data_IF_042141102396
#
_entry.id   IF_042141102396
#
_cell.length_a   1.000
_cell.length_b   1.000
_cell.length_c   1.000
_cell.angle_alpha   90.00
_cell.angle_beta   90.00
_cell.angle_gamma   90.00
#
_symmetry.space_group_name_H-M   'P 1'
#
loop_
_entity.id
_entity.type
_entity.pdbx_description
1 polymer ?
#
# COMPACT_ATOMS: atom_id res chain seq x y z
N UNK A 1 -10.27 31.45 63.34
CA UNK A 1 -9.70 29.76 63.02
C UNK A 1 -9.86 29.86 61.37
N UNK A 2 -11.06 30.14 60.51
CA UNK A 2 -11.20 30.38 59.17
C UNK A 2 -9.81 30.89 58.69
N UNK A 3 -9.39 31.95 58.71
CA UNK A 3 -7.95 32.70 58.25
C UNK A 3 -7.13 31.92 58.39
N UNK A 4 -6.96 31.29 59.16
CA UNK A 4 -6.00 30.31 59.41
C UNK A 4 -5.39 29.38 58.14
N UNK A 5 -6.44 28.47 58.16
CA UNK A 5 -7.05 27.68 56.85
C UNK A 5 -6.26 28.16 55.52
N UNK A 6 -7.06 29.33 55.20
CA UNK A 6 -7.03 30.03 54.00
C UNK A 6 -5.41 30.49 53.51
N UNK A 7 -4.72 30.90 54.80
CA UNK A 7 -3.58 31.25 54.65
C UNK A 7 -2.45 30.02 54.27
N UNK A 8 -3.01 28.52 55.36
CA UNK A 8 -2.27 27.28 54.88
C UNK A 8 -2.46 26.72 53.28
N UNK A 9 -4.17 27.26 53.32
CA UNK A 9 -3.67 26.68 51.70
C UNK A 9 -3.12 27.43 50.59
N UNK A 10 -3.08 29.06 50.69
CA UNK A 10 -2.18 29.69 49.75
C UNK A 10 -0.55 29.06 49.93
N UNK A 11 0.09 28.76 51.03
CA UNK A 11 0.77 28.49 51.15
C UNK A 11 1.45 27.04 50.50
N UNK A 12 -0.15 26.12 50.61
CA UNK A 12 0.43 24.65 49.87
C UNK A 12 0.82 24.65 48.09
N UNK A 13 -0.33 25.77 48.22
CA UNK A 13 -0.66 25.97 46.64
C UNK A 13 0.64 26.80 46.00
N UNK A 14 1.41 27.69 46.69
CA UNK A 14 2.42 28.09 46.28
C UNK A 14 3.81 26.86 46.53
N UNK A 15 4.02 26.07 47.38
CA UNK A 15 4.94 25.22 47.64
C UNK A 15 4.31 24.03 46.15
N UNK A 16 2.60 23.84 45.99
CA UNK A 16 2.81 22.94 44.53
C UNK A 16 3.10 23.18 43.54
N UNK A 17 3.39 24.90 43.39
CA UNK A 17 3.46 25.48 41.84
C UNK A 17 5.34 25.50 41.61
N UNK A 18 6.07 25.11 42.51
CA UNK A 18 7.51 25.14 42.43
C UNK A 18 8.44 23.72 42.10
N UNK A 19 7.52 23.28 41.80
CA UNK A 19 8.29 21.44 40.47
C UNK A 19 8.68 22.16 38.91
N UNK A 20 9.47 22.99 39.03
CA UNK A 20 9.97 23.31 38.11
C UNK A 20 10.28 22.12 36.92
N UNK A 21 9.75 21.78 35.98
CA UNK A 21 10.73 20.58 35.14
C UNK A 21 11.56 20.86 35.03
N UNK A 22 12.73 20.18 35.62
CA UNK A 22 14.60 20.03 35.85
C UNK A 22 15.25 20.51 34.52
N UNK A 23 15.60 21.63 34.41
CA UNK A 23 16.83 21.49 33.12
C UNK A 23 17.91 20.66 33.41
N UNK A 24 17.99 19.89 31.96
CA UNK A 24 19.15 19.23 32.31
C UNK A 24 20.27 20.57 32.35
N UNK A 25 21.35 20.21 33.05
CA UNK A 25 22.23 21.02 33.10
C UNK A 25 23.00 20.72 32.15
N UNK A 26 22.89 20.92 30.90
CA UNK A 26 23.99 20.34 29.71
C UNK A 26 23.63 19.02 29.49
N UNK A 27 23.69 18.20 30.00
CA UNK A 27 23.62 17.02 30.33
C UNK A 27 22.45 16.27 29.11
N UNK A 28 22.91 14.82 28.63
CA UNK A 28 22.20 14.31 27.45
C UNK A 28 21.15 13.55 28.99
N UNK A 29 19.62 14.33 28.51
CA UNK A 29 19.15 13.48 29.62
C UNK A 29 17.61 12.68 28.09
N UNK A 30 18.18 12.73 27.05
CA UNK A 30 17.09 11.85 26.33
C UNK A 30 15.87 12.75 25.73
N UNK A 31 14.87 12.59 24.80
CA UNK A 31 13.92 13.64 24.28
C UNK A 31 12.50 12.66 25.01
N UNK A 32 11.96 12.88 25.98
CA UNK A 32 11.05 12.24 26.17
C UNK A 32 9.75 11.85 25.06
N UNK A 33 9.17 10.98 24.55
CA UNK A 33 8.88 10.40 23.55
C UNK A 33 7.20 10.54 23.91
N UNK A 34 5.95 10.61 23.37
CA UNK A 34 4.60 10.15 24.06
C UNK A 34 4.61 8.59 23.74
N UNK A 35 3.99 8.09 25.38
CA UNK A 35 3.74 6.32 25.00
C UNK A 35 3.19 5.62 23.79
N UNK A 36 3.81 5.66 23.25
CA UNK A 36 3.41 4.73 21.53
C UNK A 36 3.07 3.37 21.90
N UNK A 37 1.36 3.67 21.80
CA UNK A 37 0.72 2.40 21.54
C UNK A 37 0.68 1.76 20.60
N UNK A 38 1.22 0.28 20.50
CA UNK A 38 2.50 0.15 19.13
C UNK A 38 1.43 -1.80 19.11
N UNK A 39 -0.17 -1.56 19.26
CA UNK A 39 -0.58 -3.11 19.41
C UNK A 39 -1.46 -2.97 18.50
N UNK A 40 -2.00 -2.42 17.58
CA UNK A 40 -2.98 -1.73 16.81
C UNK A 40 -1.91 -2.84 15.56
N UNK A 41 -2.81 -3.97 15.34
CA UNK A 41 -1.94 -4.90 14.04
C UNK A 41 -2.58 -4.15 12.91
N UNK A 42 -2.05 -3.60 11.92
CA UNK A 42 -2.93 -3.18 10.47
C UNK A 42 -4.02 -3.54 10.17
N UNK A 43 -4.75 -3.03 9.49
CA UNK A 43 -6.24 -3.91 8.59
C UNK A 43 -5.61 -4.52 7.72
N UNK A 44 -6.42 -5.79 7.77
CA UNK A 44 -6.39 -6.93 6.91
C UNK A 44 -4.85 -7.67 6.91
N UNK A 45 -4.10 -7.02 8.00
CA UNK A 45 -2.67 -8.31 8.45
C UNK A 45 -2.56 -9.22 9.67
N UNK A 46 -2.11 -9.92 9.19
CA UNK A 46 -1.69 -11.14 10.37
C UNK A 46 -0.22 -10.73 10.95
N UNK A 47 0.07 -10.67 11.74
CA UNK A 47 1.58 -10.76 12.63
C UNK A 47 2.32 -12.11 12.05
N UNK A 48 3.64 -12.18 11.84
CA UNK A 48 4.72 -13.41 11.29
C UNK A 48 5.65 -12.99 12.18
N UNK A 49 5.62 -14.37 13.42
CA UNK A 49 6.76 -13.91 14.16
C UNK A 49 8.47 -14.47 13.36
N UNK A 50 9.08 -13.76 13.89
CA UNK A 50 10.15 -13.77 13.67
C UNK A 50 11.14 -15.24 13.53
N UNK A 51 11.75 -15.70 12.91
CA UNK A 51 12.10 -17.06 12.80
C UNK A 51 13.41 -17.03 11.92
N UNK A 52 14.02 -18.60 12.17
CA UNK A 52 15.03 -18.63 11.31
C UNK A 52 14.43 -20.12 10.30
N UNK A 53 14.56 -20.21 8.99
CA UNK A 53 14.03 -21.26 7.99
C UNK A 53 14.80 -21.45 7.70
N UNK A 54 14.96 -22.62 6.52
CA UNK A 54 15.68 -23.86 5.50
C UNK A 54 14.99 -23.44 4.27
N UNK A 55 15.06 -22.45 3.50
CA UNK A 55 15.00 -21.60 2.35
C UNK A 55 15.38 -22.60 1.03
N UNK A 56 14.15 -23.27 0.34
CA UNK A 56 14.12 -24.17 -1.07
C UNK A 56 14.01 -25.39 -0.68
N UNK A 57 14.03 -26.39 -1.30
CA UNK A 57 13.52 -27.50 -1.95
C UNK A 57 13.44 -28.73 -0.63
N UNK A 58 12.31 -29.17 -0.18
CA UNK A 58 12.52 -30.14 0.49
C UNK A 58 12.94 -31.89 0.28
N UNK A 59 12.37 -31.76 -1.05
CA UNK A 59 12.12 -32.74 -2.15
C UNK A 59 13.55 -33.15 -3.32
N UNK A 60 14.11 -34.40 -3.19
CA UNK A 60 15.13 -34.85 -3.91
C UNK A 60 15.36 -34.46 -5.54
N UNK A 61 15.88 -33.47 -5.95
CA UNK A 61 15.93 -33.39 -7.31
C UNK A 61 16.29 -34.85 -7.88
N UNK A 62 14.83 -34.77 -9.10
CA UNK A 62 15.19 -36.21 -9.50
C UNK A 62 15.93 -36.20 -10.95
N UNK A 63 16.49 -34.93 -11.10
CA UNK A 63 17.70 -34.46 -12.30
C UNK A 63 19.31 -34.72 -11.74
N UNK A 64 19.51 -34.55 -10.53
CA UNK A 64 20.54 -34.19 -9.45
C UNK A 64 21.55 -33.34 -9.93
N UNK A 65 20.49 -32.28 -10.46
CA UNK A 65 21.01 -30.63 -11.01
C UNK A 65 21.72 -30.15 -10.60
N UNK A 66 21.16 -29.99 -9.29
CA UNK A 66 21.90 -29.22 -7.98
C UNK A 66 21.85 -27.83 -7.91
N UNK A 67 20.47 -27.49 -8.67
CA UNK A 67 20.51 -25.80 -9.22
C UNK A 67 19.63 -24.80 -8.01
N UNK A 68 19.38 -25.56 -7.14
CA UNK A 68 19.03 -24.95 -5.52
C UNK A 68 19.33 -25.51 -4.51
N UNK A 69 20.36 -24.81 -4.11
CA UNK A 69 20.85 -24.89 -2.77
C UNK A 69 20.10 -24.65 -1.70
N UNK A 70 20.15 -25.31 -0.58
CA UNK A 70 19.03 -24.77 0.75
C UNK A 70 20.22 -23.90 1.61
N UNK A 71 19.36 -22.99 1.56
CA UNK A 71 19.92 -21.83 2.56
C UNK A 71 18.97 -21.53 3.60
N UNK A 72 20.12 -21.31 4.75
CA UNK A 72 19.06 -20.97 6.34
C UNK A 72 19.01 -19.40 6.00
N UNK A 73 18.37 -18.66 6.34
CA UNK A 73 17.23 -17.48 6.50
C UNK A 73 17.17 -16.92 7.34
N UNK A 74 17.18 -16.19 7.90
CA UNK A 74 16.37 -15.38 9.43
C UNK A 74 15.82 -14.16 8.97
N UNK A 75 14.62 -14.22 9.19
CA UNK A 75 13.42 -13.64 8.72
C UNK A 75 13.28 -12.70 10.43
N UNK A 76 13.06 -11.00 10.25
CA UNK A 76 12.43 -10.22 11.42
C UNK A 76 11.29 -10.68 11.25
N UNK A 77 10.46 -10.28 12.79
CA UNK A 77 8.70 -9.93 12.75
C UNK A 77 8.62 -9.03 11.77
N UNK A 78 7.15 -9.42 10.89
CA UNK A 78 6.80 -8.70 10.07
C UNK A 78 4.93 -8.66 9.71
N UNK A 79 4.72 -7.81 9.21
CA UNK A 79 2.99 -8.17 8.86
C UNK A 79 2.89 -8.18 7.59
N UNK A 80 1.51 -9.49 7.08
CA UNK A 80 1.53 -10.16 5.80
C UNK A 80 -0.23 -9.52 5.78
N UNK A 81 -0.28 -9.52 4.77
CA UNK A 81 -1.87 -9.64 4.35
C UNK A 81 -2.50 -10.41 4.23
N UNK A 82 -3.44 -11.04 4.76
CA UNK A 82 -4.30 -12.12 5.35
C UNK A 82 -4.79 -12.89 4.03
N UNK A 83 -5.26 -11.85 3.14
CA UNK A 83 -5.51 -12.45 1.95
C UNK A 83 -5.09 -11.53 0.77
N UNK A 84 -4.66 -11.80 -0.43
CA UNK A 84 -4.52 -11.26 -1.68
C UNK A 84 -5.40 -10.28 -1.82
N UNK A 85 -4.94 -8.99 -2.60
CA UNK A 85 -5.68 -7.90 -2.87
C UNK A 85 -6.58 -8.17 -3.52
N UNK A 86 -8.00 -7.66 -3.16
CA UNK A 86 -9.12 -7.65 -3.72
C UNK A 86 -9.46 -6.63 -4.90
N UNK A 87 -10.53 -6.38 -5.88
CA UNK A 87 -10.84 -5.82 -6.96
C UNK A 87 -11.19 -4.34 -6.07
N UNK A 88 -12.01 -4.62 -5.23
CA UNK A 88 -12.33 -3.43 -4.17
C UNK A 88 -11.29 -2.34 -3.86
N UNK A 89 -10.37 -3.37 -3.43
CA UNK A 89 -8.71 -2.78 -2.68
C UNK A 89 -8.16 -1.91 -3.66
N UNK A 90 -7.83 -2.67 -5.08
CA UNK A 90 -7.40 -1.59 -6.46
C UNK A 90 -8.13 -0.83 -6.70
N UNK A 91 -9.13 -0.94 -6.98
CA UNK A 91 -10.13 -0.15 -7.43
C UNK A 91 -9.85 1.30 -6.56
N UNK A 92 -9.87 1.57 -5.40
CA UNK A 92 -9.68 2.43 -3.96
C UNK A 92 -8.04 3.23 -4.85
N UNK A 93 -7.06 2.43 -4.81
CA UNK A 93 -5.90 3.00 -5.72
C UNK A 93 -6.10 4.34 -7.30
N UNK A 94 -6.76 3.55 -7.99
CA UNK A 94 -7.12 3.68 -9.33
C UNK A 94 -8.06 4.88 -8.85
N UNK A 95 -9.30 4.62 -8.41
CA UNK A 95 -10.10 5.43 -8.18
C UNK A 95 -9.56 7.17 -7.55
N UNK A 96 -8.57 6.67 -6.54
CA UNK A 96 -7.88 7.82 -6.16
C UNK A 96 -6.31 8.56 -7.04
N UNK A 97 -5.78 8.30 -8.13
CA UNK A 97 -5.42 8.35 -8.94
C UNK A 97 -5.87 9.27 -10.06
N UNK A 98 -7.33 8.90 -10.29
CA UNK A 98 -8.57 9.15 -11.02
C UNK A 98 -8.76 10.44 -10.65
N UNK A 99 -9.04 10.50 -9.61
CA UNK A 99 -9.68 12.39 -8.59
C UNK A 99 -8.44 13.02 -8.88
N UNK A 100 -7.39 11.99 -8.47
CA UNK A 100 -5.72 13.30 -8.04
C UNK A 100 -5.23 13.94 -9.66
N UNK A 101 -5.48 13.10 -10.65
CA UNK A 101 -5.22 14.23 -12.46
C UNK A 101 -6.42 14.64 -12.53
N UNK A 102 -7.96 14.35 -12.00
CA UNK A 102 -8.84 15.19 -12.13
C UNK A 102 -8.98 16.60 -11.70
N UNK A 103 -8.30 16.61 -10.36
CA UNK A 103 -8.05 17.58 -9.48
C UNK A 103 -7.32 18.92 -9.50
N UNK A 104 -5.70 18.09 -10.35
CA UNK A 104 -4.64 18.61 -10.57
C UNK A 104 -4.29 19.28 -11.93
N UNK A 105 -5.26 18.36 -13.42
CA UNK A 105 -4.78 18.78 -14.34
C UNK A 105 -5.98 19.72 -15.32
N UNK A 106 -7.02 18.67 -14.63
CA UNK A 106 -7.94 19.19 -15.15
C UNK A 106 -8.90 20.79 -14.60
N UNK A 107 -9.30 19.88 -13.31
CA UNK A 107 -10.68 21.19 -12.69
C UNK A 107 -9.70 22.24 -12.62
N UNK A 108 -8.08 22.24 -11.90
CA UNK A 108 -7.30 23.47 -11.32
C UNK A 108 -7.79 24.30 -10.17
N UNK A 109 -9.25 24.08 -9.35
CA UNK A 109 -9.62 25.05 -9.11
C UNK A 109 -9.66 24.87 -7.25
N UNK A 110 -8.99 26.19 -6.99
CA UNK A 110 -8.15 26.58 -5.53
C UNK A 110 -9.44 25.64 -4.63
N UNK A 111 -10.37 25.55 -4.82
CA UNK A 111 -11.67 24.92 -3.61
C UNK A 111 -10.87 23.32 -3.25
N UNK A 112 -10.26 22.83 -3.97
CA UNK A 112 -9.64 21.42 -3.64
C UNK A 112 -8.09 21.45 -3.06
N UNK A 113 -7.83 22.74 -3.18
CA UNK A 113 -6.28 22.48 -2.59
C UNK A 113 -6.16 23.18 -1.19
N UNK A 114 -5.44 22.59 0.13
CA UNK A 114 -5.07 22.82 0.75
C UNK A 114 -4.65 24.39 0.83
N UNK A 115 -5.25 25.56 1.51
CA UNK A 115 -4.65 26.75 2.20
C UNK A 115 -4.15 26.87 2.99
N UNK A 116 -2.80 27.40 2.69
CA UNK A 116 -2.03 27.41 4.33
C UNK A 116 -2.55 28.24 5.04
N UNK A 117 -3.05 27.69 6.51
CA UNK A 117 -3.20 28.43 7.17
C UNK A 117 -2.34 28.67 8.16
N UNK A 118 -1.28 30.29 7.87
CA UNK A 118 -0.37 30.83 8.99
C UNK A 118 0.29 32.12 8.17
N UNK A 119 1.33 32.70 9.15
CA UNK A 119 1.59 33.82 8.67
C UNK A 119 3.02 33.91 8.49
N UNK A 120 3.85 32.43 8.19
CA UNK A 120 4.73 31.98 7.92
C UNK A 120 4.48 31.09 6.47
N UNK A 121 4.34 32.13 5.39
CA UNK A 121 3.79 32.07 4.12
C UNK A 121 4.88 31.87 2.85
N UNK A 122 6.44 31.16 3.61
CA UNK A 122 7.54 31.26 2.99
C UNK A 122 8.36 30.11 2.59
N UNK A 123 7.47 29.15 2.71
CA UNK A 123 7.67 27.37 2.41
C UNK A 123 7.01 26.49 1.84
N UNK A 124 6.08 27.28 0.93
CA UNK A 124 5.54 26.63 0.17
C UNK A 124 5.59 26.88 -1.71
N UNK A 125 6.70 26.97 -2.11
CA UNK A 125 7.35 27.11 -3.19
C UNK A 125 6.41 26.62 -4.33
N UNK A 126 5.27 27.26 -4.82
CA UNK A 126 4.70 26.68 -5.68
C UNK A 126 3.82 25.34 -5.39
N UNK A 127 4.15 24.66 -4.93
CA UNK A 127 3.17 23.41 -4.80
C UNK A 127 2.24 23.34 -4.33
N UNK A 128 0.73 23.17 -4.60
CA UNK A 128 -0.40 23.08 -4.35
C UNK A 128 -0.55 21.51 -4.05
N UNK A 129 -0.60 21.37 -2.48
CA UNK A 129 -1.45 19.94 -2.10
C UNK A 129 -2.98 19.91 -2.06
N UNK A 130 -3.37 18.52 -2.95
CA UNK A 130 -5.25 18.33 -2.73
C UNK A 130 -5.49 17.82 -1.12
N UNK A 131 -6.68 18.89 -0.81
CA UNK A 131 -7.38 18.56 0.07
C UNK A 131 -8.44 17.48 -0.11
N UNK A 132 -7.87 16.41 0.21
CA UNK A 132 -8.69 14.75 0.17
C UNK A 132 -10.02 15.01 0.81
N UNK A 133 -10.08 15.47 1.86
CA UNK A 133 -12.20 15.94 2.80
C UNK A 133 -12.79 16.78 1.71
N UNK A 134 -12.29 17.43 0.87
CA UNK A 134 -13.49 18.18 -0.03
C UNK A 134 -13.59 17.27 -1.96
N UNK A 135 -12.36 16.91 -1.68
CA UNK A 135 -13.08 16.08 -2.74
C UNK A 135 -13.26 14.63 -2.32
N UNK A 136 -13.75 14.16 -1.58
CA UNK A 136 -15.05 13.29 -0.88
C UNK A 136 -14.58 11.94 -1.56
N UNK A 137 -14.01 11.42 -1.53
CA UNK A 137 -14.19 9.72 -2.38
C UNK A 137 -14.62 9.99 -3.53
N UNK A 138 -14.21 11.25 -4.54
CA UNK A 138 -14.30 11.76 -5.58
C UNK A 138 -16.30 12.27 -6.01
N UNK A 139 -16.58 12.28 -4.99
CA UNK A 139 -18.13 12.30 -5.41
C UNK A 139 -18.29 14.22 -5.00
N UNK A 140 -17.41 14.41 -4.76
CA UNK A 140 -17.31 16.30 -4.83
C UNK A 140 -16.74 16.68 -6.29
N UNK A 141 -16.40 15.41 -7.22
CA UNK A 141 -15.81 15.87 -8.31
C UNK A 141 -16.37 15.15 -9.65
N UNK A 142 -17.05 14.30 -9.52
CA UNK A 142 -18.25 13.21 -10.66
C UNK A 142 -19.47 13.42 -10.29
N UNK A 143 -20.39 13.97 -9.40
CA UNK A 143 -21.32 14.43 -8.91
C UNK A 143 -21.96 15.18 -9.95
N UNK A 144 -23.11 14.22 -10.82
CA UNK A 144 -23.59 15.34 -12.06
C UNK A 144 -24.50 16.52 -11.17
N UNK A 145 -25.53 15.93 -10.03
CA UNK A 145 -26.16 16.88 -9.53
C UNK A 145 -25.41 18.69 -8.87
N UNK A 146 -24.77 17.72 -8.52
CA UNK A 146 -23.57 19.21 -7.60
C UNK A 146 -22.74 20.18 -9.03
N UNK A 147 -22.59 19.55 -9.91
CA UNK A 147 -21.15 20.23 -10.79
C UNK A 147 -20.92 19.70 -11.90
N UNK A 148 -22.26 20.53 -12.66
CA UNK A 148 -22.53 20.43 -14.19
C UNK A 148 -20.90 21.30 -14.88
N UNK A 149 -20.42 22.17 -14.39
CA UNK A 149 -19.70 22.74 -14.84
C UNK A 149 -18.21 21.98 -14.61
N UNK A 150 -18.12 21.00 -13.91
CA UNK A 150 -16.88 20.16 -14.10
C UNK A 150 -17.05 19.08 -15.16
N UNK A 151 -18.36 19.13 -15.88
CA UNK A 151 -18.37 17.78 -16.89
C UNK A 151 -17.84 18.44 -17.84
N UNK A 152 -17.74 19.38 -18.62
CA UNK A 152 -16.97 20.29 -19.52
C UNK A 152 -15.61 19.73 -19.74
N UNK A 153 -14.75 20.27 -18.19
CA UNK A 153 -13.72 19.97 -17.98
C UNK A 153 -12.77 19.04 -17.98
N UNK A 154 -13.54 17.60 -17.95
CA UNK A 154 -13.46 16.76 -17.39
C UNK A 154 -13.60 15.92 -18.90
N UNK A 155 -14.35 16.26 -19.86
CA UNK A 155 -14.41 15.32 -20.87
C UNK A 155 -13.55 15.12 -21.45
N UNK A 156 -12.06 15.32 -21.21
CA UNK A 156 -11.11 15.16 -21.90
C UNK A 156 -10.54 13.96 -21.42
N UNK A 157 -10.82 13.81 -19.92
CA UNK A 157 -10.48 12.45 -19.83
C UNK A 157 -11.11 11.15 -20.10
N UNK A 158 -11.88 11.29 -20.80
CA UNK A 158 -13.02 10.40 -21.33
C UNK A 158 -12.47 10.11 -22.86
N UNK A 159 -12.41 8.65 -23.73
CA UNK A 159 -12.53 8.24 -24.71
C UNK A 159 -13.43 9.01 -25.74
N UNK A 160 -12.86 9.56 -26.70
CA UNK A 160 -13.63 10.72 -27.75
C UNK A 160 -13.60 9.91 -29.26
N UNK A 161 -14.70 10.47 -29.47
CA UNK A 161 -14.52 9.86 -31.10
C UNK A 161 -14.89 8.24 -31.53
N UNK A 162 -14.18 7.81 -32.37
CA UNK A 162 -13.93 6.62 -32.58
C UNK A 162 -13.56 5.32 -31.40
N UNK A 163 -12.65 5.70 -30.68
CA UNK A 163 -12.66 5.40 -29.16
C UNK A 163 -13.34 4.99 -28.62
N UNK A 164 -14.23 5.29 -28.46
CA UNK A 164 -15.75 5.17 -27.66
C UNK A 164 -16.64 3.73 -28.51
N UNK A 165 -16.77 3.11 -27.63
CA UNK A 165 -17.48 1.50 -27.61
C UNK A 165 -18.99 2.04 -27.43
N UNK A 166 -19.56 1.64 -28.50
CA UNK A 166 -21.21 2.28 -28.46
C UNK A 166 -21.89 3.48 -27.86
N UNK A 167 -21.22 4.71 -27.88
CA UNK A 167 -21.51 6.25 -27.61
C UNK A 167 -21.61 6.03 -25.73
N UNK A 168 -20.49 4.98 -25.33
CA UNK A 168 -20.70 5.06 -23.81
C UNK A 168 -19.09 5.83 -23.53
N UNK A 169 -19.56 6.56 -22.40
CA UNK A 169 -18.30 7.29 -22.01
C UNK A 169 -17.79 6.77 -20.96
N UNK A 170 -16.49 5.97 -21.40
CA UNK A 170 -15.55 5.25 -20.11
C UNK A 170 -14.47 6.34 -20.33
N UNK A 171 -13.89 5.99 -19.27
CA UNK A 171 -12.66 6.48 -18.82
C UNK A 171 -11.31 6.22 -19.59
N UNK A 172 -10.57 7.13 -20.38
CA UNK A 172 -9.44 6.96 -20.87
C UNK A 172 -8.43 6.28 -19.75
N UNK A 173 -8.25 4.92 -19.82
CA UNK A 173 -7.23 4.26 -18.66
C UNK A 173 -5.92 4.40 -19.26
N UNK A 174 -5.61 4.85 -20.30
CA UNK A 174 -3.90 5.80 -20.78
C UNK A 174 -4.05 6.58 -19.81
N UNK A 175 -4.32 7.87 -19.68
CA UNK A 175 -3.95 8.76 -18.78
C UNK A 175 -4.09 8.38 -16.97
N UNK A 176 -3.96 7.12 -16.47
CA UNK A 176 -4.24 6.83 -15.51
C UNK A 176 -3.15 6.44 -14.82
N UNK A 177 -1.89 7.14 -14.96
CA UNK A 177 -0.54 7.11 -14.84
C UNK A 177 -0.03 7.62 -13.71
N UNK A 178 0.81 6.70 -12.43
CA UNK A 178 0.93 7.20 -10.94
C UNK A 178 2.52 7.42 -11.28
N UNK A 179 3.12 8.43 -10.76
CA UNK A 179 4.31 8.59 -10.66
C UNK A 179 4.99 8.59 -9.07
N UNK A 180 5.52 7.22 -8.92
CA UNK A 180 6.24 7.60 -7.52
C UNK A 180 7.58 7.27 -7.07
N UNK A 181 7.97 7.27 -6.27
CA UNK A 181 9.71 7.38 -5.85
C UNK A 181 9.75 6.22 -5.09
N UNK A 182 11.30 5.69 -4.37
CA UNK A 182 11.56 4.54 -3.70
C UNK A 182 12.52 5.25 -3.64
N UNK A 183 13.38 5.02 -1.95
CA UNK A 183 14.94 4.75 -1.83
C UNK A 183 15.55 3.66 -2.05
N UNK A 184 16.30 3.44 -2.65
CA UNK A 184 17.19 2.22 -3.30
C UNK A 184 18.04 1.90 -1.56
N UNK A 185 17.32 1.43 -0.63
CA UNK A 185 18.43 1.39 0.62
C UNK A 185 19.35 0.79 0.57
N UNK A 186 19.08 -0.70 0.10
CA UNK A 186 20.41 -1.74 -0.10
C UNK A 186 21.49 -0.76 -1.20
N UNK A 187 21.30 -0.38 -2.30
CA UNK A 187 22.03 0.08 -2.93
C UNK A 187 23.10 1.46 -2.39
N UNK A 188 22.30 1.82 -1.16
CA UNK A 188 22.77 3.27 -0.49
C UNK A 188 23.75 2.72 0.63
N UNK A 189 23.46 1.76 0.74
CA UNK A 189 24.20 0.86 2.11
C UNK A 189 25.50 0.55 1.68
N UNK A 190 25.51 -0.01 0.37
CA UNK A 190 27.18 -0.19 -0.64
C UNK A 190 27.89 0.63 -0.86
N UNK A 191 27.17 2.43 -0.60
CA UNK A 191 28.06 3.35 -0.99
C UNK A 191 28.10 4.20 0.40
N UNK A 192 27.88 3.90 1.79
CA UNK A 192 27.62 4.65 2.74
C UNK A 192 28.70 5.58 3.12
N UNK A 193 30.15 5.53 2.90
CA UNK A 193 31.25 6.00 2.87
C UNK A 193 31.70 7.06 1.71
N UNK A 194 31.05 7.14 1.12
CA UNK A 194 31.19 7.77 -0.54
C UNK A 194 30.42 9.03 0.08
N UNK A 195 31.49 10.36 0.12
CA UNK A 195 30.92 11.76 0.37
C UNK A 195 30.48 11.81 -0.89
N UNK A 196 30.73 12.01 -2.34
CA UNK A 196 30.14 12.08 -3.48
C UNK A 196 29.00 12.29 -3.78
N UNK A 197 28.02 10.98 -3.25
CA UNK A 197 27.24 10.79 -3.58
C UNK A 197 26.20 11.30 -2.99
N UNK A 198 24.97 11.51 -3.68
CA UNK A 198 23.92 12.52 -2.76
C UNK A 198 22.68 11.72 -2.69
N UNK A 199 21.98 11.89 -1.32
CA UNK A 199 20.44 11.13 -1.59
C UNK A 199 19.78 11.15 -2.75
N UNK A 200 19.71 12.24 -3.75
CA UNK A 200 19.11 11.75 -5.22
C UNK A 200 19.83 10.77 -5.66
N UNK A 201 20.63 10.74 -5.82
CA UNK A 201 21.28 9.17 -6.83
C UNK A 201 20.78 7.83 -6.69
N UNK A 202 19.93 7.73 -5.13
CA UNK A 202 19.42 6.31 -4.71
C UNK A 202 18.06 6.85 -4.59
N UNK A 203 17.42 7.48 -5.35
CA UNK A 203 15.95 7.52 -5.59
C UNK A 203 15.56 6.95 -7.06
N UNK A 204 14.99 5.83 -6.61
CA UNK A 204 14.13 5.69 -8.15
C UNK A 204 13.01 6.16 -8.61
N UNK A 205 12.47 6.85 -9.52
CA UNK A 205 11.39 7.63 -9.61
C UNK A 205 11.30 6.81 -10.93
N UNK A 206 9.79 6.12 -10.78
CA UNK A 206 9.15 5.85 -12.10
C UNK A 206 7.91 6.19 -12.33
N UNK A 207 7.29 5.57 -13.27
CA UNK A 207 5.65 6.35 -13.88
C UNK A 207 4.96 5.41 -14.87
N UNK A 208 4.30 4.88 -14.17
CA UNK A 208 3.51 2.96 -14.64
C UNK A 208 1.98 3.53 -14.46
N UNK A 209 1.58 3.04 -15.85
CA UNK A 209 -0.16 3.17 -15.94
C UNK A 209 -0.81 1.98 -15.04
N UNK A 210 -2.14 2.59 -14.24
CA UNK A 210 -2.19 1.65 -12.74
C UNK A 210 -3.42 0.66 -13.52
N UNK A 211 -4.04 1.02 -14.24
CA UNK A 211 -5.42 0.18 -14.89
C UNK A 211 -4.58 -1.35 -14.80
N UNK A 212 -5.36 -2.36 -14.24
CA UNK A 212 -5.39 -3.68 -14.66
C UNK A 212 -5.76 -3.68 -16.32
N UNK A 213 -4.92 -4.65 -16.52
CA UNK A 213 -5.08 -5.41 -17.87
C UNK A 213 -5.89 -6.51 -18.00
N UNK A 214 -7.55 -5.75 -18.33
CA UNK A 214 -8.43 -6.95 -18.58
C UNK A 214 -8.55 -7.73 -19.55
N UNK A 215 -7.84 -8.08 -20.28
CA UNK A 215 -7.67 -9.40 -21.50
C UNK A 215 -6.62 -10.29 -21.06
N UNK A 216 -6.13 -10.19 -20.35
CA UNK A 216 -5.64 -11.38 -19.30
C UNK A 216 -6.13 -12.29 -19.56
N UNK A 217 -7.54 -12.60 -19.57
CA UNK A 217 -8.63 -13.60 -19.40
C UNK A 217 -8.63 -14.12 -20.98
N UNK A 218 -8.43 -13.35 -21.75
CA UNK A 218 -8.59 -13.45 -23.36
C UNK A 218 -7.07 -14.13 -23.88
N UNK A 219 -6.30 -13.39 -23.25
CA UNK A 219 -4.57 -13.74 -23.77
C UNK A 219 -4.23 -15.00 -23.49
N UNK A 220 -4.69 -15.20 -21.50
CA UNK A 220 -3.72 -16.09 -21.17
C UNK A 220 -4.30 -18.04 -21.25
N UNK A 221 -5.60 -17.74 -21.30
CA UNK A 221 -6.70 -18.59 -21.24
C UNK A 221 -7.21 -19.10 -23.26
N UNK A 222 -6.42 -19.39 -23.70
CA UNK A 222 -6.86 -19.05 -25.42
C UNK A 222 -7.69 -19.80 -25.26
N UNK A 223 -8.06 -21.04 -24.96
CA UNK A 223 -9.33 -21.82 -25.30
C UNK A 223 -10.56 -21.97 -23.94
N UNK A 224 -10.55 -21.03 -23.04
CA UNK A 224 -11.43 -20.21 -22.37
C UNK A 224 -12.42 -19.29 -22.64
N UNK A 225 -14.00 -19.66 -22.46
CA UNK A 225 -14.89 -18.92 -22.84
C UNK A 225 -15.15 -17.82 -21.53
N UNK A 226 -13.93 -17.09 -21.66
CA UNK A 226 -13.50 -16.35 -20.10
C UNK A 226 -14.19 -15.03 -20.72
N UNK A 227 -14.74 -14.47 -22.20
CA UNK A 227 -15.45 -13.21 -22.36
C UNK A 227 -16.22 -12.27 -20.88
N UNK A 228 -16.87 -12.58 -20.20
CA UNK A 228 -17.67 -12.16 -19.57
C UNK A 228 -16.66 -11.90 -18.24
N UNK A 229 -15.68 -12.18 -17.99
CA UNK A 229 -14.50 -11.73 -17.17
C UNK A 229 -14.05 -10.61 -17.48
N UNK A 230 -13.26 -11.21 -19.08
CA UNK A 230 -12.92 -9.49 -19.62
C UNK A 230 -13.35 -8.31 -19.66
N UNK A 231 -14.86 -8.29 -19.53
CA UNK A 231 -16.05 -6.97 -19.84
C UNK A 231 -16.08 -6.83 -18.10
N UNK A 232 -16.16 -7.32 -17.14
CA UNK A 232 -16.60 -7.39 -16.27
C UNK A 232 -15.86 -7.09 -14.82
N UNK A 233 -14.88 -8.56 -14.74
CA UNK A 233 -13.98 -8.98 -13.45
C UNK A 233 -13.80 -7.41 -12.50
N UNK A 234 -12.89 -6.92 -13.19
CA UNK A 234 -12.63 -5.39 -12.31
C UNK A 234 -13.41 -4.64 -12.23
N UNK A 235 -14.27 -4.66 -12.77
CA UNK A 235 -15.47 -3.31 -12.60
C UNK A 235 -16.79 -3.60 -11.87
N UNK A 236 -17.51 -4.78 -11.91
CA UNK A 236 -18.29 -5.26 -11.35
C UNK A 236 -18.49 -6.03 -10.03
N UNK A 237 -19.54 -5.27 -9.43
CA UNK A 237 -19.82 -5.69 -7.81
C UNK A 237 -19.24 -6.62 -7.40
N UNK A 238 -19.77 -7.86 -8.49
CA UNK A 238 -19.92 -9.10 -7.75
C UNK A 238 -18.85 -9.62 -7.90
N UNK A 239 -17.58 -9.40 -8.18
CA UNK A 239 -16.41 -9.57 -8.30
C UNK A 239 -15.58 -9.06 -7.19
N UNK A 240 -16.08 -7.50 -6.30
CA UNK A 240 -15.53 -6.71 -5.70
C UNK A 240 -14.47 -7.38 -4.50
N UNK A 241 -14.84 -8.42 -4.60
CA UNK A 241 -14.49 -9.28 -2.72
C UNK A 241 -13.72 -10.36 -3.96
N UNK A 242 -13.41 -10.79 -4.95
CA UNK A 242 -12.19 -11.07 -5.72
C UNK A 242 -10.93 -10.78 -5.97
N UNK A 243 -9.70 -12.09 -6.14
CA UNK A 243 -8.67 -11.22 -6.13
C UNK A 243 -8.07 -10.46 -7.35
N UNK A 244 -7.53 -9.13 -7.09
CA UNK A 244 -7.38 -8.37 -8.25
C UNK A 244 -6.44 -9.51 -9.82
N UNK A 245 -6.32 -9.24 -10.81
CA UNK A 245 -6.02 -9.95 -11.92
C UNK A 245 -5.16 -8.52 -12.98
N UNK A 246 -4.70 -9.23 -13.67
CA UNK A 246 -4.23 -8.29 -14.98
C UNK A 246 -3.30 -6.89 -14.36
N UNK A 247 -2.20 -7.55 -12.93
CA UNK A 247 -1.41 -6.39 -12.42
C UNK A 247 -0.29 -7.04 -12.60
N UNK A 248 1.09 -6.04 -13.08
CA UNK A 248 2.08 -6.20 -13.42
C UNK A 248 3.17 -6.02 -12.19
N UNK A 249 4.36 -6.60 -11.80
CA UNK A 249 5.60 -6.46 -10.49
C UNK A 249 5.16 -5.08 -10.66
N UNK A 250 5.66 -4.11 -12.16
CA UNK A 250 6.03 -2.41 -11.50
C UNK A 250 4.50 -1.68 -10.98
N UNK A 251 3.25 -2.16 -11.45
CA UNK A 251 1.87 -1.92 -11.07
C UNK A 251 1.71 -2.27 -9.34
N UNK A 252 2.18 -3.23 -9.10
CA UNK A 252 1.84 -3.96 -7.59
C UNK A 252 2.87 -3.11 -6.67
N UNK A 253 4.12 -2.95 -7.13
CA UNK A 253 5.00 -2.27 -6.57
C UNK A 253 4.42 -0.52 -6.44
N UNK A 254 3.64 0.29 -7.21
CA UNK A 254 3.56 1.38 -7.64
C UNK A 254 2.18 1.56 -6.30
N UNK A 255 1.31 0.43 -6.05
CA UNK A 255 0.17 0.14 -4.90
C UNK A 255 0.84 0.17 -3.48
N UNK A 256 1.98 -0.63 -3.98
CA UNK A 256 2.20 -0.68 -2.02
C UNK A 256 2.77 0.90 -1.48
N UNK A 257 3.86 1.66 -2.61
CA UNK A 257 4.21 2.92 -2.17
C UNK A 257 2.84 4.01 -1.92
N UNK A 258 1.92 3.71 -2.63
CA UNK A 258 0.44 4.51 -2.94
C UNK A 258 -0.15 4.02 -1.37
N UNK A 259 0.02 2.65 -0.86
CA UNK A 259 -0.70 2.28 0.28
C UNK A 259 0.11 2.84 1.42
N UNK A 260 1.30 3.03 1.40
CA UNK A 260 2.19 3.74 2.25
C UNK A 260 1.96 5.21 2.82
N UNK A 261 1.99 5.67 1.93
CA UNK A 261 1.64 7.23 1.53
C UNK A 261 0.48 7.66 1.88
N UNK A 262 -0.58 6.89 1.17
CA UNK A 262 -2.01 7.23 1.87
C UNK A 262 -2.19 7.14 3.55
N UNK A 263 -1.26 6.06 4.23
CA UNK A 263 -1.07 5.70 5.39
C UNK A 263 -0.68 6.47 6.12
N UNK A 264 0.51 6.89 5.79
CA UNK A 264 1.34 7.92 6.39
C UNK A 264 0.34 9.64 6.55
N UNK A 265 -0.16 10.22 5.34
CA UNK A 265 -0.76 10.89 5.25
C UNK A 265 -1.93 11.21 6.48
N UNK A 266 -2.66 10.15 6.88
CA UNK A 266 -3.32 9.86 7.75
C UNK A 266 -2.58 9.77 8.95
N UNK A 267 -1.76 9.13 9.09
CA UNK A 267 -0.92 9.24 10.40
C UNK A 267 -0.77 10.81 11.11
N UNK A 268 -0.04 11.13 9.49
CA UNK A 268 0.62 12.76 10.40
C UNK A 268 -0.55 13.61 10.73
N UNK A 269 -1.61 13.22 9.63
CA UNK A 269 -2.78 14.52 10.40
C UNK A 269 -3.11 13.98 11.93
N UNK A 270 -3.13 12.88 12.11
CA UNK A 270 -3.12 13.03 13.51
C UNK A 270 -2.02 12.31 14.37
N UNK A 271 -0.63 13.21 14.02
CA UNK A 271 0.33 13.40 15.03
C UNK A 271 0.74 11.93 15.38
N UNK A 272 0.13 10.45 14.73
CA UNK A 272 0.67 9.21 15.20
C UNK A 272 2.02 8.67 14.43
N UNK A 273 3.00 8.19 15.49
CA UNK A 273 4.22 7.79 14.49
C UNK A 273 4.03 6.85 13.04
N UNK A 274 4.97 6.91 12.54
CA UNK A 274 4.70 6.26 11.13
C UNK A 274 5.01 4.99 11.30
N UNK A 275 4.69 4.21 10.48
CA UNK A 275 4.49 2.28 10.92
C UNK A 275 5.63 2.00 9.00
N UNK A 276 6.33 1.02 9.60
CA UNK A 276 7.24 0.35 8.14
C UNK A 276 6.55 0.85 6.82
N UNK A 277 6.98 0.93 5.82
CA UNK A 277 6.68 1.05 4.65
C UNK A 277 5.87 -0.37 3.66
N UNK A 278 5.01 -0.08 3.39
CA UNK A 278 3.89 -1.38 2.53
C UNK A 278 5.36 -2.10 1.55
N UNK A 279 5.32 -2.42 1.23
CA UNK A 279 6.93 -3.33 0.44
C UNK A 279 6.19 -4.64 -0.28
N UNK A 280 5.81 -5.84 -1.29
CA UNK A 280 6.02 -6.50 -1.67
C UNK A 280 6.54 -7.46 -0.89
N UNK A 281 6.45 -8.85 -0.77
CA UNK A 281 7.16 -9.73 0.25
C UNK A 281 8.19 -10.29 -0.78
N UNK A 282 9.41 -9.87 0.31
CA UNK A 282 11.02 -11.31 -0.35
C UNK A 282 10.33 -12.74 -0.54
N UNK A 283 11.26 -13.44 -1.35
CA UNK A 283 10.87 -14.86 -1.67
C UNK A 283 11.11 -15.64 -0.32
N UNK A 284 12.55 -15.27 0.29
CA UNK A 284 11.98 -15.61 1.89
C UNK A 284 11.30 -15.26 2.71
N UNK A 285 10.57 -13.77 3.07
CA UNK A 285 9.40 -13.88 3.83
C UNK A 285 8.28 -14.62 3.33
N UNK A 286 8.10 -14.49 2.17
CA UNK A 286 6.89 -15.24 1.14
C UNK A 286 6.61 -16.76 1.51
N UNK A 287 8.00 -17.46 1.54
CA UNK A 287 8.15 -19.07 2.01
C UNK A 287 8.25 -18.92 2.94
N UNK A 288 8.60 -18.75 4.33
CA UNK A 288 8.80 -18.25 5.40
C UNK A 288 6.71 -18.25 5.89
N UNK A 289 6.23 -17.40 5.54
CA UNK A 289 4.77 -17.15 5.88
C UNK A 289 3.66 -18.62 5.22
N UNK A 290 4.00 -18.91 4.02
CA UNK A 290 3.57 -19.82 3.66
C UNK A 290 3.58 -21.50 4.04
N UNK A 291 5.01 -21.41 4.69
CA UNK A 291 5.31 -22.71 5.40
C UNK A 291 4.36 -22.70 6.37
N UNK A 292 4.02 -21.82 7.05
CA UNK A 292 3.54 -21.49 8.30
C UNK A 292 3.61 -22.51 9.41
N UNK A 293 4.74 -21.98 9.58
CA UNK A 293 5.59 -23.18 11.12
C UNK A 293 6.41 -24.56 10.43
N UNK A 294 5.96 -24.79 9.53
CA UNK A 294 6.05 -26.40 9.46
C UNK A 294 7.56 -26.07 8.58
N UNK A 295 8.71 -27.14 9.26
CA UNK A 295 10.03 -27.48 8.58
C UNK A 295 10.16 -28.30 8.25
N UNK A 296 10.83 -28.86 6.49
CA UNK A 296 10.74 -30.31 5.96
C UNK A 296 9.87 -30.17 5.04
N UNK A 297 7.88 -29.57 5.00
CA UNK A 297 6.89 -30.56 4.46
C UNK A 297 7.44 -29.54 2.87
N UNK A 298 6.92 -30.76 1.96
CA UNK A 298 6.78 -29.66 0.60
C UNK A 298 5.51 -29.04 0.09
N UNK A 299 4.57 -29.21 1.11
CA UNK A 299 3.29 -28.43 1.20
C UNK A 299 2.49 -27.18 1.88
N UNK A 300 2.25 -26.06 2.38
CA UNK A 300 1.87 -25.48 3.62
C UNK A 300 0.90 -26.47 3.99
N UNK A 301 -0.01 -27.24 3.90
CA UNK A 301 -1.10 -28.13 4.55
C UNK A 301 -0.22 -29.48 5.05
N UNK A 302 1.07 -29.73 4.90
CA UNK A 302 1.75 -30.75 5.52
C UNK A 302 1.66 -32.03 4.45
N UNK A 303 2.74 -32.73 3.66
CA UNK A 303 2.72 -32.95 2.49
C UNK A 303 2.19 -34.83 3.01
N UNK A 304 2.98 -35.52 1.90
CA UNK A 304 3.22 -35.42 0.69
C UNK A 304 1.92 -35.52 -0.22
N UNK A 305 0.90 -35.15 0.18
CA UNK A 305 -0.27 -35.08 -1.25
C UNK A 305 -0.59 -34.09 -0.91
N UNK A 306 -0.97 -33.89 -2.49
CA UNK A 306 -2.00 -32.51 -2.75
C UNK A 306 -3.34 -32.63 -2.87
N UNK A 307 -3.77 -33.79 -2.14
CA UNK A 307 -5.35 -34.15 -2.76
C UNK A 307 -5.61 -34.31 -0.96
N UNK A 308 -6.41 -33.77 -0.39
CA UNK A 308 -7.27 -34.27 0.55
C UNK A 308 -7.40 -35.71 0.24
N UNK A 309 -8.09 -36.19 1.88
CA UNK A 309 -9.01 -37.54 1.76
C UNK A 309 -10.30 -37.88 0.88
N UNK A 310 -10.58 -36.68 0.56
CA UNK A 310 -11.73 -36.28 -0.29
C UNK A 310 -11.30 -36.52 -2.19
N UNK A 311 -9.89 -36.53 -2.05
CA UNK A 311 -9.54 -36.65 -3.36
C UNK A 311 -9.14 -35.41 -3.96
N UNK A 312 -10.06 -34.04 -3.38
CA UNK A 312 -9.82 -32.79 -4.18
C UNK A 312 -8.69 -31.73 -3.93
N UNK A 313 -7.86 -31.47 -5.18
CA UNK A 313 -6.77 -30.58 -4.52
C UNK A 313 -6.49 -30.20 -4.14
N UNK A 314 -5.57 -29.46 -2.91
CA UNK A 314 -5.60 -28.67 -1.96
C UNK A 314 -4.80 -27.06 -2.09
N UNK A 315 -4.56 -27.08 -3.36
CA UNK A 315 -3.95 -25.87 -4.26
C UNK A 315 -4.68 -25.78 -5.63
N UNK A 316 -4.83 -24.68 -6.31
CA UNK A 316 -4.62 -24.56 -7.15
C UNK A 316 -3.94 -24.77 -8.24
N UNK A 317 -2.98 -26.40 -8.26
CA UNK A 317 -1.99 -26.74 -9.70
C UNK A 317 -2.68 -26.76 -10.74
N UNK A 318 -1.74 -26.89 -11.33
CA UNK A 318 -1.78 -26.81 -12.71
C UNK A 318 -1.57 -28.66 -12.75
N UNK A 319 -2.64 -29.40 -12.92
CA UNK A 319 -2.25 -31.03 -12.61
C UNK A 319 -1.43 -31.93 -13.85
N UNK A 320 -1.70 -31.02 -14.97
CA UNK A 320 -0.56 -31.46 -16.16
C UNK A 320 -1.00 -30.41 -17.28
N UNK A 321 -0.29 -31.06 -18.21
CA UNK A 321 -1.01 -29.98 -19.80
C UNK A 321 -2.28 -29.64 -20.20
N UNK A 322 -2.64 -28.65 -19.49
CA UNK A 322 -4.63 -28.53 -19.72
C UNK A 322 -4.93 -26.75 -18.89
N UNK A 323 -6.54 -26.96 -18.91
CA UNK A 323 -6.91 -25.69 -18.20
C UNK A 323 -7.44 -25.68 -16.87
N UNK A 324 -7.32 -24.52 -15.79
CA UNK A 324 -7.53 -24.82 -14.91
C UNK A 324 -9.36 -25.34 -14.49
N UNK A 325 -10.11 -25.47 -15.41
CA UNK A 325 -11.53 -26.22 -15.15
C UNK A 325 -11.80 -27.29 -15.68
N UNK A 326 -11.15 -28.45 -15.44
CA UNK A 326 -11.48 -29.47 -16.03
C UNK A 326 -11.92 -30.26 -14.26
#
# INVERSE_FOLDING_TARGET
MKTIYFSAFIAFALLASSCGKGGANGELIGVANKKFRNNEVPYGMVYVPAGTFIMGQTDQDITFAQISQNKQVTIQAFYMDETEITNSEYRQFVNWVRDSIAVTTYLQDDKFFITPKGKDNTASAGKKYIDWKKVGNGSSIWSNKKNAANASKLEAMYYQGEDRVFDRNELDVRLLKYNFAIMKLREASNFRNDKTKKRSDFILRDTVAIYPDTLTWLSDFAYAQNEPMTQGYFSHPAFANYPVVGVSWRQARAFTVWRTRFNETYKQSRGIPLRAEYALPTEAEFEYAARGGRIGTSYPWGGPYIRNAKGCLMANFKPGRGNYID
#
